data_IF_842579505810
#
_entry.id   IF_842579505810
#
_cell.length_a   1.000
_cell.length_b   1.000
_cell.length_c   1.000
_cell.angle_alpha   90.00
_cell.angle_beta   90.00
_cell.angle_gamma   90.00
#
_symmetry.space_group_name_H-M   'P 1'
#
loop_
_entity.id
_entity.type
_entity.pdbx_description
1 polymer ?
#
# COMPACT_ATOMS: atom_id res chain seq x y z
N UNK A 1 13.38 -5.25 12.72
CA UNK A 1 12.31 -3.99 13.33
C UNK A 1 11.04 -3.92 12.32
N UNK A 2 9.82 -3.82 12.63
CA UNK A 2 8.74 -4.28 11.49
C UNK A 2 7.74 -2.74 12.16
N UNK A 3 7.55 -2.52 10.95
CA UNK A 3 6.34 -0.98 11.77
C UNK A 3 4.47 -1.93 11.36
N UNK A 4 4.13 -1.77 12.07
CA UNK A 4 2.32 -1.82 11.81
C UNK A 4 1.55 -1.04 11.82
N UNK A 5 0.69 -0.49 11.27
CA UNK A 5 -0.19 0.64 11.31
C UNK A 5 -0.60 1.43 9.88
N UNK A 6 -0.67 2.32 10.34
CA UNK A 6 -1.81 3.20 8.85
C UNK A 6 -3.19 2.46 8.12
N UNK A 7 -3.70 3.81 8.08
CA UNK A 7 -5.44 4.04 7.68
C UNK A 7 -5.61 4.45 7.02
N UNK A 8 -4.85 5.13 6.30
CA UNK A 8 -5.11 6.08 4.93
C UNK A 8 -3.96 5.06 4.12
N UNK A 9 -4.83 5.33 2.62
CA UNK A 9 -3.81 5.06 1.44
C UNK A 9 -2.54 5.92 1.09
N UNK A 10 -3.07 7.17 1.09
CA UNK A 10 -1.68 8.27 0.66
C UNK A 10 -1.22 8.40 1.84
N UNK A 11 -1.04 8.25 3.10
CA UNK A 11 0.26 8.52 4.21
C UNK A 11 1.12 7.21 3.78
N UNK A 12 0.09 5.95 3.72
CA UNK A 12 0.50 4.23 3.65
C UNK A 12 1.84 4.66 2.34
N UNK A 13 1.50 5.28 1.13
CA UNK A 13 2.24 5.51 -0.03
C UNK A 13 3.88 5.90 0.32
N UNK A 14 3.70 7.52 0.71
CA UNK A 14 4.66 7.81 1.66
C UNK A 14 5.31 7.65 2.36
N UNK A 15 4.86 6.94 3.13
CA UNK A 15 5.66 5.64 4.83
C UNK A 15 6.12 4.44 4.21
N UNK A 16 5.23 3.93 3.04
CA UNK A 16 5.85 2.90 2.28
C UNK A 16 7.21 2.91 1.65
N UNK A 17 7.32 3.89 1.16
CA UNK A 17 8.41 4.57 0.21
C UNK A 17 9.96 4.70 1.24
N UNK A 18 9.66 5.39 2.12
CA UNK A 18 10.51 5.40 3.24
C UNK A 18 11.14 4.58 4.01
N UNK A 19 10.02 3.84 3.99
CA UNK A 19 10.67 2.33 4.85
C UNK A 19 11.21 1.45 3.59
N UNK A 20 10.83 1.58 2.47
CA UNK A 20 11.75 0.52 1.60
C UNK A 20 13.08 1.35 1.21
N UNK A 21 13.36 2.83 1.40
CA UNK A 21 14.78 2.95 1.56
C UNK A 21 15.66 2.53 2.44
N UNK A 22 15.07 2.10 4.09
CA UNK A 22 15.59 1.34 4.82
C UNK A 22 15.34 0.25 4.80
N UNK A 23 14.91 -0.35 4.06
CA UNK A 23 14.49 -1.93 4.27
C UNK A 23 13.81 -2.26 5.58
N UNK A 24 12.83 -1.19 5.71
CA UNK A 24 12.30 -1.85 6.82
C UNK A 24 10.56 -2.49 6.38
N UNK A 25 10.38 -3.78 6.98
CA UNK A 25 9.10 -4.34 6.79
C UNK A 25 7.82 -3.19 7.12
N UNK A 26 6.97 -3.14 6.72
CA UNK A 26 5.91 -2.37 6.80
C UNK A 26 4.63 -2.97 6.82
N UNK A 27 3.93 -3.06 7.47
CA UNK A 27 2.13 -3.99 7.16
C UNK A 27 1.48 -2.76 7.65
N UNK A 28 0.49 -2.45 6.40
CA UNK A 28 -0.67 -1.61 6.54
C UNK A 28 -2.20 -2.59 6.85
N UNK A 29 -2.99 -2.24 7.91
CA UNK A 29 -3.83 -3.57 8.01
C UNK A 29 -5.22 -3.13 7.25
N UNK A 30 -4.79 -1.83 6.45
CA UNK A 30 -6.54 -1.71 6.04
C UNK A 30 -6.57 -0.88 4.47
N UNK A 31 -4.99 -0.54 4.18
CA UNK A 31 -4.81 0.35 2.68
C UNK A 31 -5.64 -0.41 2.01
N UNK A 32 -6.42 0.03 0.73
CA UNK A 32 -6.91 -0.45 -0.32
C UNK A 32 -6.70 0.03 -1.77
N UNK A 33 -6.06 1.18 -1.68
CA UNK A 33 -5.10 1.14 -2.52
C UNK A 33 -4.21 0.20 -3.75
N UNK A 34 -4.47 0.31 -5.21
CA UNK A 34 -3.93 -0.58 -5.89
C UNK A 34 -2.22 0.08 -5.82
N UNK A 35 -2.45 1.06 -5.94
CA UNK A 35 -0.83 1.66 -6.06
C UNK A 35 0.23 0.79 -5.31
N UNK A 36 -0.54 0.67 -3.78
CA UNK A 36 0.60 0.04 -3.00
C UNK A 36 0.96 -1.50 -3.15
N UNK A 37 0.73 -2.45 -4.65
CA UNK A 37 0.87 -3.37 -5.02
C UNK A 37 1.96 -3.62 -5.62
N UNK A 38 2.59 -1.79 -6.02
CA UNK A 38 3.86 -2.23 -7.02
C UNK A 38 5.18 -2.84 -6.19
N UNK A 39 5.36 -3.97 -6.20
CA UNK A 39 6.92 -4.19 -5.48
C UNK A 39 8.39 -3.78 -6.15
N UNK A 40 8.11 -2.90 -7.18
CA UNK A 40 9.29 -2.11 -7.63
C UNK A 40 9.06 -0.60 -6.21
N UNK A 41 8.38 0.02 -6.16
CA UNK A 41 8.47 0.96 -5.41
C UNK A 41 7.91 0.97 -4.40
N UNK A 42 7.29 -0.49 -3.55
CA UNK A 42 7.04 -0.49 -2.79
C UNK A 42 7.53 -2.09 -2.22
N UNK A 43 8.60 -2.71 -2.17
CA UNK A 43 9.13 -4.34 -1.84
C UNK A 43 8.98 -4.18 -0.63
N UNK A 44 8.79 -3.40 0.71
CA UNK A 44 8.70 -4.30 2.02
C UNK A 44 7.33 -3.86 2.48
N UNK A 45 6.31 -3.11 1.82
CA UNK A 45 5.34 -3.06 2.03
C UNK A 45 4.50 -4.12 2.33
N UNK A 46 3.58 -5.07 3.49
CA UNK A 46 2.90 -5.96 3.12
C UNK A 46 1.11 -5.36 3.49
N UNK A 47 0.31 -6.65 3.20
CA UNK A 47 -0.85 -5.92 3.77
C UNK A 47 -2.29 -7.28 3.86
N UNK A 48 -2.62 -7.51 5.12
CA UNK A 48 -3.59 -8.95 4.59
C UNK A 48 -5.07 -8.34 3.95
N UNK A 49 -5.46 -6.94 3.75
CA UNK A 49 -6.27 -6.53 3.23
C UNK A 49 -6.60 -6.33 1.22
N UNK A 50 -6.76 -7.06 0.12
CA UNK A 50 -6.62 -7.03 -0.91
C UNK A 50 -6.91 -5.42 -1.48
N UNK A 51 -6.15 -5.62 -2.26
CA UNK A 51 -6.14 -3.75 -3.23
C UNK A 51 -7.53 -3.84 -3.79
N UNK A 52 -7.79 -3.12 -3.56
CA UNK A 52 -9.55 -2.43 -4.49
C UNK A 52 -9.00 -2.20 -5.92
N UNK A 53 -9.15 -2.39 -6.70
CA UNK A 53 -8.98 -2.11 -8.15
C UNK A 53 -11.03 -2.01 -8.54
N UNK A 54 -11.26 -0.30 -8.58
CA UNK A 54 -12.68 0.06 -9.40
C UNK A 54 -12.14 0.10 -10.58
N UNK A 55 -12.67 -1.04 -11.82
CA UNK A 55 -12.52 -0.14 -12.89
C UNK A 55 -12.71 0.81 -13.34
N UNK A 56 -12.33 1.91 -13.89
CA UNK A 56 -12.78 3.24 -14.24
C UNK A 56 -14.26 2.79 -15.86
N UNK A 57 -13.99 1.34 -16.14
CA UNK A 57 -15.16 1.06 -17.33
C UNK A 57 -16.44 1.14 -16.69
N UNK A 58 -16.57 0.94 -15.41
CA UNK A 58 -18.13 0.51 -14.92
C UNK A 58 -18.96 1.82 -14.92
N UNK A 59 -18.04 2.77 -15.14
CA UNK A 59 -19.54 4.28 -15.04
C UNK A 59 -19.81 4.57 -16.61
N UNK A 60 -19.95 3.87 -17.22
CA UNK A 60 -20.70 4.37 -18.67
C UNK A 60 -21.88 3.76 -18.67
N UNK A 61 -22.57 4.51 -18.33
CA UNK A 61 -24.54 4.54 -18.68
C UNK A 61 -24.59 4.99 -20.03
#
# INVERSE_FOLDING_TARGET
MAVFGGVSSDITQYTAELFSYYQIPYCGPMQGSPSLSDKNNYPYFIRPVQGVFVPVHFFKF
#
